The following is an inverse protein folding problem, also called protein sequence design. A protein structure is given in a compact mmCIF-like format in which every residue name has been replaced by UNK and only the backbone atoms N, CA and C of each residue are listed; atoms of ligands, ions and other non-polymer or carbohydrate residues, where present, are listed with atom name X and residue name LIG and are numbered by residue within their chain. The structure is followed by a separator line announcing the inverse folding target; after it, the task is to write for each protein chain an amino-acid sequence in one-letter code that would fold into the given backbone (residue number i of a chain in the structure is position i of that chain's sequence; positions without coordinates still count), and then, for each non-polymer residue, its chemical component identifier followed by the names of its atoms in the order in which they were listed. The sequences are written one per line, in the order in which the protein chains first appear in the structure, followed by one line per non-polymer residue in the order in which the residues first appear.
data_IF_033305526807
#
_entry.id   IF_033305526807
#
_cell.length_a   1.000
_cell.length_b   1.000
_cell.length_c   1.000
_cell.angle_alpha   90.00
_cell.angle_beta   90.00
_cell.angle_gamma   90.00
#
_symmetry.space_group_name_H-M   'P 1'
#
loop_
_entity.id
_entity.type
_entity.pdbx_description
1 polymer ?
#
# COMPACT_ATOMS: atom_id res chain seq x y z
N UNK A 1 -11.79 0.56 17.44
CA UNK A 1 -10.73 0.47 16.51
C UNK A 1 -9.48 1.02 16.80
N UNK A 2 -9.39 1.67 17.22
CA UNK A 2 -8.34 3.02 17.79
C UNK A 2 -6.55 2.03 17.65
N UNK A 3 -6.84 1.16 18.34
CA UNK A 3 -5.67 0.23 18.09
C UNK A 3 -5.28 -0.02 16.78
N UNK A 4 -6.03 -0.48 16.14
CA UNK A 4 -5.84 -0.56 14.42
C UNK A 4 -5.29 0.39 13.68
N UNK A 5 -5.50 1.89 14.27
CA UNK A 5 -5.19 2.83 13.42
C UNK A 5 -4.05 3.46 14.04
N UNK A 6 -4.01 3.43 15.45
CA UNK A 6 -2.22 3.29 15.95
C UNK A 6 -1.39 2.65 15.50
N UNK A 7 -1.81 1.25 15.47
CA UNK A 7 -0.66 0.56 14.59
C UNK A 7 -0.20 0.62 12.99
N UNK A 8 -1.42 0.86 12.61
CA UNK A 8 -1.41 1.48 10.89
C UNK A 8 -0.55 2.83 10.87
N UNK A 9 -0.95 3.97 11.50
CA UNK A 9 -0.13 5.47 11.40
C UNK A 9 1.18 5.08 11.95
N UNK A 10 1.43 3.62 12.66
CA UNK A 10 2.68 3.27 13.89
C UNK A 10 3.33 5.39 14.97
N UNK A 11 2.15 5.90 15.03
CA UNK A 11 2.41 7.00 16.13
C UNK A 11 1.72 6.70 17.49
N UNK A 12 1.62 6.91 18.62
CA UNK A 12 1.06 6.55 19.83
C UNK A 12 -0.39 7.85 19.67
N UNK A 13 -1.07 7.03 20.26
CA UNK A 13 -2.41 7.90 20.03
C UNK A 13 -2.80 7.90 21.57
N UNK A 14 -3.44 9.19 21.88
CA UNK A 14 -3.81 9.69 23.13
C UNK A 14 -5.69 10.09 23.02
N UNK A 15 -6.27 8.89 23.81
CA UNK A 15 -7.58 8.57 24.12
C UNK A 15 -8.02 9.46 25.10
N UNK A 16 -8.83 10.51 24.96
CA UNK A 16 -9.78 10.88 26.10
C UNK A 16 -10.43 10.60 26.79
N UNK A 17 -11.26 10.12 27.86
CA UNK A 17 -12.53 9.81 28.26
C UNK A 17 -13.06 11.11 28.92
N UNK A 18 -14.29 11.54 28.69
CA UNK A 18 -15.39 12.66 29.14
C UNK A 18 -17.11 11.92 29.41
N UNK A 19 -17.45 12.15 30.85
CA UNK A 19 -16.79 13.53 31.94
C UNK A 19 -15.67 12.99 32.91
N UNK A 20 -15.05 11.37 32.45
CA UNK A 20 -14.01 10.95 33.91
C UNK A 20 -12.66 11.39 34.11
N UNK A 21 -12.31 12.35 32.28
CA UNK A 21 -11.56 12.84 32.67
C UNK A 21 -10.36 12.08 32.39
N UNK A 22 -10.12 10.68 32.21
CA UNK A 22 -9.43 9.80 32.08
C UNK A 22 -8.37 9.47 31.13
N UNK A 23 -7.46 9.39 30.93
CA UNK A 23 -6.75 9.23 29.67
C UNK A 23 -5.26 7.75 29.14
N UNK A 24 -6.19 7.40 27.87
CA UNK A 24 -5.37 6.33 27.88
C UNK A 24 -4.20 6.33 26.63
N UNK A 25 -2.98 5.96 26.59
CA UNK A 25 -2.13 6.11 25.67
C UNK A 25 -2.16 4.55 24.84
N UNK A 26 -2.42 5.23 23.69
CA UNK A 26 -2.26 3.41 22.44
C UNK A 26 -1.25 3.47 21.61
N UNK A 27 0.13 2.79 22.23
CA UNK A 27 1.09 2.57 21.65
C UNK A 27 1.11 2.03 20.37
N UNK A 28 2.04 2.06 19.42
CA UNK A 28 1.56 1.61 18.26
C UNK A 28 2.68 0.14 18.43
N UNK A 29 1.89 -1.02 18.25
CA UNK A 29 2.88 -2.77 17.88
C UNK A 29 2.95 -2.85 16.84
N UNK A 30 4.25 -2.82 16.53
CA UNK A 30 4.48 -2.90 15.00
C UNK A 30 4.32 -4.56 15.35
N UNK A 31 3.29 -5.35 14.40
CA UNK A 31 3.65 -6.43 14.46
C UNK A 31 3.78 -6.95 13.06
N UNK A 32 5.16 -7.62 13.02
CA UNK A 32 6.16 -7.76 12.10
C UNK A 32 5.39 -8.95 11.37
N UNK A 33 4.20 -8.91 10.90
CA UNK A 33 3.13 -9.86 10.03
C UNK A 33 4.01 -10.29 9.01
N UNK A 34 4.29 -11.61 8.76
CA UNK A 34 4.81 -12.01 7.30
C UNK A 34 3.76 -11.06 6.06
N UNK A 35 5.04 -11.07 4.93
CA UNK A 35 4.24 -10.37 4.03
C UNK A 35 3.41 -11.02 3.31
N UNK A 36 3.32 -12.09 3.61
CA UNK A 36 2.54 -13.68 2.79
C UNK A 36 1.54 -13.61 3.50
N UNK A 37 0.30 -14.28 3.22
CA UNK A 37 -0.90 -15.01 3.42
C UNK A 37 -1.63 -13.62 4.47
N UNK A 38 -1.44 -12.61 4.32
CA UNK A 38 -1.86 -11.62 5.39
C UNK A 38 -3.32 -11.31 4.57
N UNK A 39 -4.58 -11.31 5.86
CA UNK A 39 -5.96 -11.08 5.53
C UNK A 39 -5.96 -9.12 4.81
N UNK A 40 -6.90 -9.15 4.13
CA UNK A 40 -7.17 -7.90 3.61
C UNK A 40 -7.94 -7.51 4.49
N UNK A 41 -7.54 -5.86 4.85
CA UNK A 41 -8.34 -4.88 5.44
C UNK A 41 -7.79 -3.60 5.00
N UNK A 42 -9.01 -2.85 4.22
CA UNK A 42 -8.36 -1.54 3.57
C UNK A 42 -8.58 -0.39 4.39
N UNK A 43 -7.13 0.11 4.18
CA UNK A 43 -6.54 1.01 4.71
C UNK A 43 -5.70 1.05 6.16
N UNK A 44 -5.79 -0.84 6.11
CA UNK A 44 -4.73 -1.44 6.88
C UNK A 44 -3.86 -2.25 6.45
N UNK A 45 -4.66 -3.36 5.97
CA UNK A 45 -3.83 -4.27 5.27
C UNK A 45 -4.01 -4.41 4.00
N UNK A 46 -4.01 -3.66 2.67
CA UNK A 46 -4.46 -3.46 2.07
C UNK A 46 -2.97 -3.49 0.52
N UNK A 47 -3.01 -3.16 -0.53
CA UNK A 47 -2.28 -3.41 -1.79
C UNK A 47 -1.24 -2.38 -1.13
N UNK A 48 -1.64 -1.00 -0.95
CA UNK A 48 -0.58 -0.22 -0.77
C UNK A 48 -0.11 -0.35 0.41
N UNK A 49 -0.69 -1.01 1.68
CA UNK A 49 0.47 -1.01 3.02
C UNK A 49 1.07 -2.44 2.75
N UNK A 50 0.60 -3.46 1.69
CA UNK A 50 1.54 -5.02 1.63
C UNK A 50 2.61 -3.98 1.05
N UNK A 51 2.60 -3.42 -0.18
CA UNK A 51 3.37 -2.91 -1.06
C UNK A 51 4.71 -1.85 0.00
N UNK A 52 4.30 -0.69 0.53
CA UNK A 52 4.97 -0.29 1.72
C UNK A 52 6.01 -1.10 2.52
N UNK A 53 4.99 -2.31 3.13
CA UNK A 53 5.88 -2.84 4.04
C UNK A 53 6.75 -3.93 3.34
N UNK A 54 6.51 -4.12 1.76
CA UNK A 54 7.65 -4.94 1.31
C UNK A 54 9.24 -3.92 1.06
N UNK A 55 8.81 -2.72 1.09
CA UNK A 55 9.83 -1.67 0.73
C UNK A 55 10.47 -1.29 2.20
N UNK A 56 9.78 -1.21 3.09
CA UNK A 56 9.93 -1.21 4.60
C UNK A 56 11.07 -2.34 5.44
N UNK A 57 10.73 -3.58 4.46
CA UNK A 57 11.27 -4.39 4.72
C UNK A 57 12.88 -4.76 3.64
N UNK A 58 12.70 -4.51 2.86
CA UNK A 58 14.35 -3.71 2.33
C UNK A 58 14.98 -2.47 3.00
N UNK A 59 14.57 -2.14 3.55
CA UNK A 59 15.00 -0.95 4.49
C UNK A 59 15.22 0.42 3.67
N UNK A 60 14.10 0.37 2.94
CA UNK A 60 13.25 1.98 2.59
C UNK A 60 12.59 2.46 3.74
N UNK A 61 13.10 3.94 4.19
CA UNK A 61 12.07 4.37 4.79
C UNK A 61 10.98 5.60 4.32
N UNK A 62 9.48 4.81 4.38
CA UNK A 62 8.82 5.21 2.95
C UNK A 62 7.93 6.38 4.54
N UNK A 63 7.31 7.21 4.06
CA UNK A 63 6.15 8.28 4.76
C UNK A 63 5.13 7.06 4.96
N UNK A 64 4.38 7.69 6.02
CA UNK A 64 3.17 6.72 6.25
C UNK A 64 2.51 7.66 5.14
N UNK A 65 1.15 6.39 4.25
CA UNK A 65 -0.08 6.67 3.31
C UNK A 65 -0.65 7.75 4.04
N UNK A 66 -1.23 8.14 3.11
CA UNK A 66 -2.46 9.18 3.03
C UNK A 66 -3.78 8.32 3.62
N UNK A 67 -4.47 8.58 3.85
CA UNK A 67 -6.16 7.88 4.27
C UNK A 67 -6.62 8.25 2.83
N UNK A 68 -6.79 7.32 2.01
CA UNK A 68 -7.65 6.96 1.02
C UNK A 68 -9.43 6.93 1.63
N UNK A 69 -10.49 7.28 0.43
CA UNK A 69 -11.83 7.28 0.73
C UNK A 69 -12.06 6.11 0.24
N UNK A 70 -13.15 5.26 0.99
CA UNK A 70 -13.66 4.02 0.62
C UNK A 70 -14.00 4.42 -0.83
N UNK A 71 -14.18 3.17 -1.48
CA UNK A 71 -14.28 3.02 -3.00
C UNK A 71 -13.98 4.75 -3.75
N UNK A 72 -13.01 4.79 -3.63
CA UNK A 72 -12.66 6.08 -3.80
C UNK A 72 -12.09 6.04 -5.60
N UNK A 73 -11.79 4.67 -6.24
CA UNK A 73 -11.75 4.79 -7.56
C UNK A 73 -13.16 4.87 -8.32
N UNK A 74 -14.38 4.15 -7.33
CA UNK A 74 -15.26 4.52 -8.12
C UNK A 74 -16.08 6.18 -8.45
N UNK A 75 -15.60 7.03 -7.91
CA UNK A 75 -16.06 8.30 -7.60
C UNK A 75 -14.89 8.98 -8.82
N UNK A 76 -13.71 8.56 -8.82
CA UNK A 76 -13.16 8.96 -9.60
C UNK A 76 -12.01 10.06 -8.94
N UNK A 77 -11.41 9.52 -7.94
CA UNK A 77 -10.24 10.50 -7.44
C UNK A 77 -9.04 9.26 -7.59
N UNK A 78 -8.10 10.47 -7.91
CA UNK A 78 -6.80 9.16 -8.52
C UNK A 78 -5.84 9.66 -7.15
N UNK A 79 -5.58 8.66 -6.54
CA UNK A 79 -4.70 8.95 -5.72
C UNK A 79 -3.38 8.20 -6.27
N UNK A 80 -3.10 7.65 -6.95
CA UNK A 80 -1.94 7.17 -7.42
C UNK A 80 -1.25 7.99 -8.66
N UNK A 81 -1.19 9.20 -8.10
CA UNK A 81 -1.18 10.27 -9.27
C UNK A 81 1.16 9.96 -8.88
N UNK A 82 1.61 10.83 -10.19
CA UNK A 82 3.09 10.86 -10.35
C UNK A 82 3.36 11.59 -9.17
N UNK A 83 2.59 12.97 -9.02
CA UNK A 83 3.52 13.70 -7.47
C UNK A 83 3.03 12.88 -6.34
N UNK A 84 1.62 11.82 -5.69
CA UNK A 84 1.84 10.87 -4.53
C UNK A 84 2.60 10.40 -4.70
N UNK A 85 2.79 9.64 -5.79
CA UNK A 85 3.86 8.40 -5.37
C UNK A 85 5.40 8.82 -5.79
N UNK A 86 6.10 10.53 -5.91
CA UNK A 86 7.20 10.86 -5.88
C UNK A 86 7.50 10.94 -4.27
N UNK A 87 6.42 11.70 -3.57
CA UNK A 87 6.45 11.93 -1.85
C UNK A 87 7.11 10.56 -1.66
N UNK A 88 7.03 9.42 -1.75
CA UNK A 88 7.33 7.86 -1.49
C UNK A 88 8.76 7.97 -1.92
N UNK A 89 9.31 8.91 -2.64
CA UNK A 89 10.65 9.15 -3.35
C UNK A 89 10.85 7.89 -4.92
N UNK A 90 9.90 7.70 -5.37
CA UNK A 90 9.68 6.56 -6.51
C UNK A 90 9.71 7.85 -8.09
N UNK A 91 10.06 7.27 -8.79
CA UNK A 91 10.37 8.10 -9.64
C UNK A 91 9.50 7.05 -11.49
N UNK A 92 9.03 7.83 -12.36
CA UNK A 92 8.19 7.19 -13.03
C UNK A 92 9.19 6.64 -14.53
N UNK A 93 9.09 5.58 -14.79
CA UNK A 93 9.78 4.38 -15.26
C UNK A 93 9.17 4.37 -17.00
N UNK A 94 9.68 4.97 -17.78
CA UNK A 94 9.47 4.62 -19.52
C UNK A 94 10.33 3.28 -19.46
N UNK A 95 10.21 2.31 -19.89
CA UNK A 95 10.92 0.99 -20.40
C UNK A 95 10.84 -0.35 -19.96
N UNK A 96 11.88 -1.08 -20.00
CA UNK A 96 11.93 -2.08 -18.76
C UNK A 96 11.61 -2.39 -17.38
N UNK A 97 11.06 -2.93 -16.62
CA UNK A 97 10.18 -3.29 -15.48
C UNK A 97 11.61 -4.11 -14.58
N UNK A 98 12.04 -3.60 -13.45
CA UNK A 98 13.09 -4.23 -13.02
C UNK A 98 12.42 -4.37 -11.69
N UNK A 99 13.19 -5.63 -10.80
CA UNK A 99 12.96 -5.94 -9.44
C UNK A 99 12.95 -5.16 -8.49
N UNK A 100 11.62 -4.88 -7.51
CA UNK A 100 11.51 -3.74 -6.96
C UNK A 100 10.47 -2.50 -7.49
N UNK A 101 10.61 -2.64 -8.41
CA UNK A 101 9.74 -1.30 -9.38
C UNK A 101 8.19 -1.74 -8.41
N UNK A 102 7.49 -0.54 -8.38
CA UNK A 102 6.27 -0.19 -8.05
C UNK A 102 5.46 0.04 -9.14
N UNK A 103 4.42 -1.05 -9.30
CA UNK A 103 3.67 -0.93 -10.16
C UNK A 103 1.90 -0.39 -9.89
N UNK A 104 1.67 0.25 -10.29
CA UNK A 104 -0.01 0.81 -10.72
C UNK A 104 -0.68 -0.01 -11.47
N UNK A 105 -2.12 -0.19 -11.10
CA UNK A 105 -3.15 -1.33 -12.09
C UNK A 105 -4.27 -0.45 -11.91
N UNK A 106 -4.88 -0.33 -13.62
CA UNK A 106 -5.97 0.19 -13.56
C UNK A 106 -6.80 -0.81 -14.30
N UNK A 107 -7.81 -1.48 -13.11
CA UNK A 107 -8.70 -2.59 -13.34
C UNK A 107 -10.27 -2.31 -13.34
N UNK A 108 -10.70 -2.12 -14.57
CA UNK A 108 -12.44 -2.02 -14.67
C UNK A 108 -12.59 -0.83 -13.91
N UNK A 109 -11.96 0.41 -13.99
CA UNK A 109 -12.08 1.67 -13.32
C UNK A 109 -11.14 3.01 -14.29
N UNK A 110 -11.60 4.00 -13.77
CA UNK A 110 -11.15 5.04 -14.54
C UNK A 110 -9.34 5.85 -14.03
N UNK A 111 -9.60 5.54 -13.05
CA UNK A 111 -7.98 5.78 -12.39
C UNK A 111 -7.24 4.31 -11.53
N UNK A 112 -6.15 4.42 -10.99
CA UNK A 112 -5.34 3.32 -10.54
C UNK A 112 -5.61 3.28 -8.97
N UNK A 113 -6.20 1.87 -9.34
CA UNK A 113 -7.33 1.45 -8.41
C UNK A 113 -6.32 0.01 -7.56
N UNK A 114 -5.40 -0.61 -7.91
CA UNK A 114 -4.64 -1.42 -7.14
C UNK A 114 -3.11 -1.16 -7.74
N UNK A 115 -2.27 -1.64 -6.62
CA UNK A 115 -1.16 -1.62 -6.62
C UNK A 115 -0.04 -2.74 -6.44
N UNK A 116 0.98 -2.91 -6.63
CA UNK A 116 2.00 -4.23 -6.42
C UNK A 116 3.91 -4.25 -6.41
N UNK A 117 4.71 -4.85 -5.72
CA UNK A 117 5.66 -4.97 -6.22
C UNK A 117 6.41 -5.75 -7.60
N UNK A 118 6.93 -5.69 -8.29
CA UNK A 118 7.42 -6.34 -9.16
C UNK A 118 8.85 -6.96 -8.60
N UNK A 119 8.28 -8.14 -9.06
CA UNK A 119 9.75 -9.24 -8.15
C UNK A 119 10.52 -9.73 -9.17
N UNK A 120 10.60 -9.44 -10.54
CA UNK A 120 11.21 -10.28 -11.36
C UNK A 120 10.61 -11.20 -12.07
N UNK A 121 10.91 -11.48 -13.39
CA UNK A 121 10.44 -12.56 -14.30
C UNK A 121 9.10 -12.75 -14.07
N UNK A 122 8.58 -11.53 -13.97
CA UNK A 122 6.74 -11.31 -14.50
C UNK A 122 6.03 -12.27 -13.20
N UNK A 123 6.83 -12.34 -11.89
CA UNK A 123 6.25 -12.08 -10.94
C UNK A 123 6.43 -10.65 -9.94
N UNK A 124 5.10 -10.06 -9.90
CA UNK A 124 4.90 -9.30 -8.64
C UNK A 124 4.15 -9.73 -7.17
N UNK A 125 4.29 -9.08 -5.97
CA UNK A 125 3.87 -9.54 -5.35
C UNK A 125 2.75 -8.23 -4.93
N UNK A 126 1.46 -8.66 -4.28
CA UNK A 126 0.66 -7.88 -3.96
C UNK A 126 -0.57 -8.29 -3.22
N UNK A 127 -1.47 -7.48 -2.77
CA UNK A 127 -2.81 -8.39 -1.86
C UNK A 127 -4.07 -7.51 -2.23
N UNK A 128 -4.55 -8.36 -2.74
CA UNK A 128 -5.74 -7.89 -3.65
C UNK A 128 -7.20 -8.33 -2.49
N UNK A 129 -8.51 -7.28 -2.49
CA UNK A 129 -9.53 -7.32 -2.11
C UNK A 129 -9.72 -8.54 -2.20
N UNK A 130 -10.55 -9.14 -0.85
CA UNK A 130 -10.29 -10.67 -0.81
C UNK A 130 -9.86 -11.87 -1.29
N UNK A 131 -8.70 -11.40 -1.08
CA UNK A 131 -7.72 -12.52 -1.05
C UNK A 131 -6.74 -12.37 0.04
N UNK A 132 -5.28 -13.31 0.19
CA UNK A 132 -4.71 -13.12 1.45
C UNK A 132 -3.33 -12.85 0.24
N UNK A 133 -2.28 -11.71 0.75
CA UNK A 133 -1.37 -11.22 0.30
C UNK A 133 -0.28 -12.43 -0.34
N UNK A 134 0.14 -12.35 -1.52
CA UNK A 134 0.44 -13.21 -2.17
C UNK A 134 1.91 -12.73 -3.38
N UNK A 135 2.33 -13.86 -4.25
CA UNK A 135 3.28 -13.53 -5.25
C UNK A 135 2.78 -13.72 -6.37
N UNK A 136 1.90 -13.47 -7.65
CA UNK A 136 1.69 -14.11 -8.80
C UNK A 136 2.20 -13.55 -10.06
N UNK A 137 1.95 -14.36 -11.07
CA UNK A 137 2.37 -13.85 -12.14
C UNK A 137 1.34 -13.01 -12.81
N UNK A 138 2.26 -11.77 -13.56
CA UNK A 138 1.70 -10.98 -14.40
C UNK A 138 0.74 -11.43 -15.60
N UNK A 139 1.25 -12.46 -16.02
CA UNK A 139 0.71 -12.69 -17.29
C UNK A 139 -0.13 -14.11 -16.93
N UNK A 140 -1.31 -14.02 -17.48
CA UNK A 140 -1.70 -13.16 -18.40
C UNK A 140 -2.97 -12.58 -18.26
N UNK A 141 -3.15 -11.99 -17.19
CA UNK A 141 -4.51 -11.42 -16.44
C UNK A 141 -3.64 -9.83 -16.10
N UNK A 142 -2.63 -9.80 -15.06
CA UNK A 142 -1.92 -8.29 -14.70
C UNK A 142 -1.60 -7.28 -15.91
N UNK A 143 -0.51 -8.22 -16.73
CA UNK A 143 -0.07 -7.54 -17.26
C UNK A 143 -0.72 -6.03 -17.95
N UNK A 144 -1.74 -6.35 -18.42
CA UNK A 144 -2.77 -5.45 -19.80
C UNK A 144 -3.51 -4.20 -18.63
N UNK A 145 -3.29 -4.53 -17.70
CA UNK A 145 -4.10 -3.24 -16.66
C UNK A 145 -2.81 -2.48 -15.78
N UNK A 146 -1.94 -2.67 -16.38
CA UNK A 146 -0.28 -1.77 -15.88
C UNK A 146 -0.56 -0.46 -16.28
N UNK A 147 -0.74 0.56 -15.46
CA UNK A 147 -1.31 1.77 -15.48
C UNK A 147 0.34 2.65 -15.28
N UNK A 148 1.36 2.18 -14.40
CA UNK A 148 1.83 2.78 -14.29
C UNK A 148 3.22 2.17 -13.80
N UNK A 149 4.67 2.62 -13.82
CA UNK A 149 6.04 1.95 -13.56
C UNK A 149 6.77 3.29 -12.73
N UNK A 150 6.97 2.92 -11.41
CA UNK A 150 7.63 3.35 -10.89
C UNK A 150 8.79 3.50 -10.43
N UNK A 151 10.03 3.61 -10.08
CA UNK A 151 11.38 2.87 -9.55
C UNK A 151 11.78 4.07 -8.05
N UNK A 152 12.24 3.76 -7.36
CA UNK A 152 12.49 3.81 -6.51
C UNK A 152 13.58 5.11 -6.79
N UNK A 153 14.01 6.22 -6.28
CA UNK A 153 15.17 7.06 -6.68
C UNK A 153 16.22 6.87 -5.50
N UNK A 154 17.29 6.32 -6.64
CA UNK A 154 18.47 6.24 -5.31
C UNK A 154 19.43 7.45 -5.09
#
# INVERSE_FOLDING_TARGET
NDIKYCNAIGIPYYIFSYPEMDMEILHPVRDTKPLYGRDYEFGVSDCLEASRDYYIAKGLNLPMRLPFEDDWWEKGLDYFTDEYISTWGFEKVEGNMQKGDFLVFTIKALVGNHCGVYLGDDIFYHHAENRISCRENLYPFWKKYISGVYRYAT
#
